data_IF_140739252454
#
_entry.id   IF_140739252454
#
_cell.length_a   1.000
_cell.length_b   1.000
_cell.length_c   1.000
_cell.angle_alpha   90.00
_cell.angle_beta   90.00
_cell.angle_gamma   90.00
#
_symmetry.space_group_name_H-M   'P 1'
#
loop_
_entity.id
_entity.type
_entity.pdbx_description
1 polymer ?
#
# COMPACT_ATOMS: atom_id res chain seq x y z
N UNK A 1 0.30 -42.34 43.28
CA UNK A 1 1.58 -42.66 42.45
C UNK A 1 1.00 -42.93 41.03
N UNK A 2 0.98 -42.17 40.10
CA UNK A 2 1.36 -40.60 40.19
C UNK A 2 0.41 -39.83 39.04
N UNK A 3 0.06 -38.89 39.17
CA UNK A 3 -0.67 -38.23 37.90
C UNK A 3 -0.27 -38.17 36.68
N UNK A 4 -1.07 -38.72 35.71
CA UNK A 4 -1.15 -38.83 34.24
C UNK A 4 -1.10 -37.01 34.04
N UNK A 5 -0.05 -35.90 33.73
CA UNK A 5 0.02 -35.33 33.11
C UNK A 5 -0.21 -34.90 31.49
N UNK A 6 -1.89 -34.20 31.91
CA UNK A 6 -2.82 -33.78 30.68
C UNK A 6 -1.82 -32.42 30.42
N UNK A 7 -1.06 -31.87 29.97
CA UNK A 7 -0.07 -30.80 29.51
C UNK A 7 -1.53 -30.23 29.02
N UNK A 8 -2.12 -29.41 29.24
CA UNK A 8 -3.34 -28.23 28.89
C UNK A 8 -3.45 -27.95 26.94
N UNK A 9 -4.44 -28.11 26.93
CA UNK A 9 -4.71 -27.87 25.06
C UNK A 9 -4.45 -26.28 25.01
N UNK A 10 -4.59 -25.46 26.65
CA UNK A 10 -4.33 -24.00 26.43
C UNK A 10 -3.20 -23.71 25.69
N UNK A 11 -1.90 -23.94 24.61
CA UNK A 11 -1.22 -23.35 24.56
C UNK A 11 -1.76 -23.27 22.80
N UNK A 12 -1.98 -24.14 22.09
CA UNK A 12 -2.41 -24.19 20.78
C UNK A 12 -3.31 -23.41 20.34
N UNK A 13 -4.17 -22.75 21.44
CA UNK A 13 -5.70 -21.90 21.62
C UNK A 13 -4.67 -20.34 21.35
N UNK A 14 -4.22 -20.15 22.37
CA UNK A 14 -3.13 -19.05 22.34
C UNK A 14 -2.28 -18.63 21.14
N UNK A 15 -1.54 -19.52 20.94
CA UNK A 15 -0.93 -19.34 19.51
C UNK A 15 -1.89 -18.98 18.19
N UNK A 16 -3.11 -20.02 17.88
CA UNK A 16 -3.94 -19.63 17.08
C UNK A 16 -4.51 -18.03 17.03
N UNK A 17 -5.09 -17.72 18.54
CA UNK A 17 -5.26 -16.05 18.46
C UNK A 17 -4.20 -14.89 18.78
N UNK A 18 -2.64 -15.32 18.80
CA UNK A 18 -1.53 -14.76 18.38
C UNK A 18 -1.86 -14.42 17.17
N UNK A 19 -1.48 -15.48 16.34
CA UNK A 19 -1.50 -15.74 14.53
C UNK A 19 -2.39 -14.75 14.12
N UNK A 20 -3.84 -14.50 14.66
CA UNK A 20 -4.72 -14.08 14.02
C UNK A 20 -4.87 -12.74 14.62
N UNK A 21 -4.28 -12.41 15.49
CA UNK A 21 -4.20 -10.90 15.97
C UNK A 21 -2.67 -10.34 15.15
N UNK A 22 -1.75 -11.03 14.76
CA UNK A 22 -0.52 -10.64 14.06
C UNK A 22 -1.34 -10.59 12.51
N UNK A 23 -2.33 -11.54 12.07
CA UNK A 23 -2.50 -11.59 10.54
C UNK A 23 -3.49 -10.07 10.44
N UNK A 24 -4.50 -9.61 11.51
CA UNK A 24 -5.46 -8.37 11.64
C UNK A 24 -4.45 -7.32 11.31
N UNK A 25 -2.72 -7.34 12.62
CA UNK A 25 -2.55 -6.42 12.20
C UNK A 25 -1.62 -5.95 10.98
N UNK A 26 -1.45 -7.19 10.72
CA UNK A 26 -0.68 -7.17 9.32
C UNK A 26 -1.97 -6.25 8.13
N UNK A 27 -3.14 -6.77 7.82
CA UNK A 27 -3.97 -6.87 6.85
C UNK A 27 -4.60 -5.45 7.28
N UNK A 28 -4.32 -4.58 8.85
CA UNK A 28 -4.39 -3.55 8.70
C UNK A 28 -3.25 -2.56 8.29
N UNK A 29 -1.81 -3.09 8.39
CA UNK A 29 -0.76 -2.39 7.83
C UNK A 29 -0.93 -2.25 6.27
N UNK A 30 -1.34 -3.35 5.05
CA UNK A 30 -1.58 -3.36 3.87
C UNK A 30 -2.54 -2.39 3.15
N UNK A 31 -3.70 -2.31 4.12
CA UNK A 31 -4.53 -1.54 3.64
C UNK A 31 -4.21 0.05 4.10
N UNK A 32 -3.32 0.47 4.89
CA UNK A 32 -2.72 1.77 5.50
C UNK A 32 -1.50 1.98 4.10
N UNK A 33 -1.36 0.89 3.55
CA UNK A 33 0.11 0.85 2.44
C UNK A 33 -0.60 0.94 0.98
N UNK A 34 -1.98 0.43 1.02
CA UNK A 34 -2.65 0.71 -0.06
C UNK A 34 -3.46 2.10 -0.24
N UNK A 35 -4.21 2.97 0.78
CA UNK A 35 -4.47 3.95 0.66
C UNK A 35 -2.95 5.04 0.40
N UNK A 36 -2.39 4.79 1.10
CA UNK A 36 -0.67 5.59 0.74
C UNK A 36 0.11 5.37 -0.83
N UNK A 37 -0.43 4.25 -1.45
CA UNK A 37 -0.35 4.25 -2.98
C UNK A 37 -0.81 4.90 -3.49
N UNK A 38 -2.82 5.03 -3.24
CA UNK A 38 -3.22 5.46 -3.93
C UNK A 38 -3.47 6.93 -3.92
N UNK A 39 -2.94 7.65 -2.74
CA UNK A 39 -2.60 9.11 -2.46
C UNK A 39 -1.12 9.41 -3.08
N UNK A 40 -0.37 8.60 -3.34
CA UNK A 40 0.76 8.76 -3.97
C UNK A 40 0.11 8.70 -5.78
N UNK A 41 -0.28 7.98 -5.95
CA UNK A 41 -0.75 8.00 -7.59
C UNK A 41 -1.60 9.62 -7.69
N UNK A 42 -2.35 9.53 -6.84
CA UNK A 42 -3.12 11.12 -7.11
C UNK A 42 -1.85 12.37 -7.26
N UNK A 43 -0.98 12.38 -6.26
CA UNK A 43 -0.32 13.43 -6.31
C UNK A 43 0.42 13.23 -7.41
N UNK A 44 1.06 12.06 -8.41
CA UNK A 44 2.11 12.07 -9.54
C UNK A 44 0.92 12.71 -10.37
N UNK A 45 -0.62 12.71 -10.68
CA UNK A 45 -1.21 12.44 -11.61
C UNK A 45 -1.00 14.49 -11.44
N UNK A 46 -1.75 14.66 -10.65
CA UNK A 46 -1.33 16.34 -10.25
C UNK A 46 -0.45 16.83 -10.79
N UNK A 47 1.02 16.66 -10.31
CA UNK A 47 1.99 16.83 -10.80
C UNK A 47 2.15 16.95 -12.47
N UNK A 48 1.88 15.63 -12.87
CA UNK A 48 2.10 15.62 -14.75
C UNK A 48 0.43 16.78 -15.04
N UNK A 49 -0.63 16.61 -14.40
CA UNK A 49 -1.59 18.06 -14.82
C UNK A 49 -0.64 18.89 -15.14
N UNK A 50 -0.22 19.29 -13.92
CA UNK A 50 0.40 20.77 -13.94
C UNK A 50 1.52 20.87 -14.82
N UNK A 51 2.69 20.01 -15.17
CA UNK A 51 3.54 19.80 -15.86
C UNK A 51 2.87 19.85 -17.79
N UNK A 52 1.75 19.21 -17.77
CA UNK A 52 0.89 19.53 -18.89
C UNK A 52 0.10 20.59 -18.80
N UNK A 53 -0.24 21.10 -18.30
CA UNK A 53 -1.14 22.79 -17.95
C UNK A 53 0.19 23.31 -18.56
N UNK A 54 1.08 23.56 -17.89
CA UNK A 54 2.76 24.51 -17.81
C UNK A 54 2.43 24.69 -19.70
N UNK A 55 3.43 23.03 -19.98
CA UNK A 55 3.57 22.87 -21.06
C UNK A 55 2.72 24.16 -22.69
N UNK A 56 1.19 23.62 -22.24
CA UNK A 56 0.26 23.60 -23.07
C UNK A 56 0.34 25.52 -23.12
N UNK A 57 0.59 26.16 -22.07
CA UNK A 57 0.40 27.31 -21.51
C UNK A 57 1.30 28.20 -22.16
N UNK A 58 2.77 27.70 -21.90
CA UNK A 58 3.77 28.13 -22.66
C UNK A 58 3.83 27.84 -24.32
N UNK A 59 3.63 27.11 -24.74
CA UNK A 59 2.99 26.41 -26.23
C UNK A 59 1.89 28.18 -26.70
N UNK A 60 0.97 27.65 -26.19
CA UNK A 60 0.15 28.91 -26.51
C UNK A 60 0.84 30.18 -26.69
N UNK A 61 1.73 30.63 -25.56
CA UNK A 61 2.36 31.92 -25.44
C UNK A 61 3.15 31.93 -26.67
N UNK A 62 4.17 30.96 -26.81
CA UNK A 62 4.76 30.86 -28.08
C UNK A 62 4.33 31.07 -29.21
N UNK A 63 3.41 30.56 -29.46
CA UNK A 63 2.93 30.79 -31.03
C UNK A 63 1.70 31.56 -31.25
N UNK A 64 0.56 32.20 -30.22
CA UNK A 64 -0.10 33.19 -29.89
C UNK A 64 0.28 34.55 -31.16
N UNK A 65 -0.10 34.86 -32.17
CA UNK A 65 0.22 36.28 -32.30
C UNK A 65 -0.46 37.12 -31.77
N UNK A 66 -0.58 37.18 -30.25
CA UNK A 66 -1.69 37.90 -29.72
C UNK A 66 -0.33 39.10 -29.06
N UNK A 67 0.75 38.75 -29.26
CA UNK A 67 1.73 40.15 -28.54
C UNK A 67 2.53 40.34 -29.28
N UNK A 68 2.01 41.98 -30.33
CA UNK A 68 2.47 42.82 -30.06
C UNK A 68 4.67 43.08 -29.67
N UNK A 69 5.52 42.72 -30.73
CA UNK A 69 6.74 43.66 -30.46
C UNK A 69 7.44 42.87 -29.31
N UNK A 70 7.34 41.96 -28.76
CA UNK A 70 7.85 41.10 -27.83
C UNK A 70 9.37 40.70 -27.87
N UNK A 71 10.09 41.96 -27.80
CA UNK A 71 11.54 42.26 -27.57
C UNK A 71 11.97 40.66 -27.35
N UNK A 72 13.18 40.22 -27.95
CA UNK A 72 13.83 38.95 -28.03
C UNK A 72 14.10 38.66 -26.33
N UNK A 73 14.29 39.93 -25.01
CA UNK A 73 14.53 39.29 -23.89
C UNK A 73 13.38 38.51 -23.27
N UNK A 74 12.10 38.84 -23.68
CA UNK A 74 11.00 38.43 -22.72
C UNK A 74 10.83 36.65 -23.45
N UNK A 75 11.42 36.59 -24.76
CA UNK A 75 11.49 34.91 -25.49
C UNK A 75 12.66 34.65 -24.79
N UNK A 76 13.66 35.11 -24.17
CA UNK A 76 14.57 34.61 -23.14
C UNK A 76 14.09 34.34 -22.02
N UNK A 77 13.64 35.28 -21.54
CA UNK A 77 12.51 34.86 -20.15
C UNK A 77 11.93 33.73 -20.00
N UNK A 78 11.17 33.50 -20.84
CA UNK A 78 10.06 32.58 -20.82
C UNK A 78 11.07 31.23 -21.24
N UNK A 79 11.65 31.24 -21.80
CA UNK A 79 12.47 30.13 -22.08
C UNK A 79 13.39 29.39 -20.68
N UNK A 80 14.28 30.49 -20.11
CA UNK A 80 14.79 30.39 -19.18
C UNK A 80 14.17 30.09 -18.04
N UNK A 81 12.94 30.57 -17.52
CA UNK A 81 12.02 30.36 -16.86
C UNK A 81 10.97 28.84 -16.59
N UNK A 82 11.16 28.59 -17.99
CA UNK A 82 10.92 27.05 -18.29
C UNK A 82 12.19 25.88 -18.13
N UNK A 83 13.34 26.19 -18.41
CA UNK A 83 14.19 25.47 -18.20
C UNK A 83 14.47 25.06 -16.88
N UNK A 84 14.15 26.59 -15.70
CA UNK A 84 14.64 26.43 -14.51
C UNK A 84 13.21 25.53 -13.99
N UNK A 85 12.03 25.87 -14.32
CA UNK A 85 10.74 25.08 -13.52
C UNK A 85 10.87 23.79 -13.98
N UNK A 86 11.66 23.24 -14.91
CA UNK A 86 11.54 21.86 -15.18
C UNK A 86 12.63 20.89 -14.65
N UNK A 87 13.66 21.27 -13.80
CA UNK A 87 14.56 20.81 -12.94
C UNK A 87 13.68 20.03 -11.45
N UNK A 88 13.12 20.77 -10.82
CA UNK A 88 12.21 20.84 -9.84
C UNK A 88 11.36 19.77 -9.91
N UNK A 89 10.66 20.02 -11.34
CA UNK A 89 9.11 18.81 -11.77
C UNK A 89 10.28 17.50 -12.17
N UNK A 90 10.89 17.51 -12.99
CA UNK A 90 11.77 16.15 -13.04
C UNK A 90 12.49 15.52 -11.41
N UNK A 91 12.90 15.92 -10.79
CA UNK A 91 13.21 16.02 -9.47
C UNK A 91 12.15 15.37 -8.24
N UNK A 92 11.12 16.05 -8.53
CA UNK A 92 10.01 15.54 -7.66
C UNK A 92 9.06 14.16 -8.53
N UNK A 93 8.61 14.02 -10.00
CA UNK A 93 9.07 12.73 -10.36
C UNK A 93 9.73 11.61 -10.04
N UNK A 94 10.74 12.11 -9.88
CA UNK A 94 12.04 11.13 -10.00
C UNK A 94 11.47 10.58 -8.83
N UNK A 95 11.54 11.38 -7.38
CA UNK A 95 11.22 10.89 -6.05
C UNK A 95 10.07 10.57 -5.89
N UNK A 96 9.13 10.78 -6.64
CA UNK A 96 7.23 10.06 -6.53
C UNK A 96 7.46 8.60 -6.79
N UNK A 97 7.91 8.33 -8.01
CA UNK A 97 8.46 6.96 -8.72
C UNK A 97 9.37 6.18 -7.95
N UNK A 98 10.37 6.74 -7.02
CA UNK A 98 11.13 6.11 -5.83
C UNK A 98 10.47 5.70 -5.22
N UNK A 99 9.27 6.27 -4.68
CA UNK A 99 8.37 5.96 -3.22
C UNK A 99 6.99 4.92 -3.53
N UNK A 100 7.01 5.19 -5.03
CA UNK A 100 5.90 4.33 -5.27
C UNK A 100 6.29 2.76 -5.73
N UNK A 101 7.88 2.74 -6.00
CA UNK A 101 8.68 1.43 -5.85
C UNK A 101 8.51 0.79 -5.09
N UNK A 102 9.19 1.86 -3.84
CA UNK A 102 9.15 0.68 -2.32
C UNK A 102 8.00 0.87 -1.86
N UNK A 103 6.74 1.42 -1.86
CA UNK A 103 5.60 1.17 -1.89
C UNK A 103 4.89 -0.15 -2.03
N UNK A 104 5.23 -0.36 -3.42
CA UNK A 104 5.01 -1.87 -4.02
C UNK A 104 5.97 -2.93 -3.50
N UNK A 105 6.63 -2.58 -3.44
CA UNK A 105 7.84 -3.52 -2.57
C UNK A 105 7.31 -4.03 -1.03
N UNK A 106 6.76 -2.65 -0.32
CA UNK A 106 6.47 -2.92 0.77
C UNK A 106 5.35 -3.49 0.95
N UNK A 107 4.24 -3.11 -0.08
CA UNK A 107 3.24 -3.96 -0.02
C UNK A 107 2.71 -5.66 -0.59
N UNK A 108 4.24 -6.09 -1.37
CA UNK A 108 4.12 -7.66 -1.87
C UNK A 108 4.96 -8.36 -0.38
N UNK A 109 5.57 -8.05 0.29
CA UNK A 109 5.76 -8.00 1.27
C UNK A 109 5.01 -8.47 2.32
N UNK A 110 4.07 -7.52 2.59
CA UNK A 110 3.37 -7.46 3.77
C UNK A 110 2.13 -8.54 2.88
N UNK A 111 1.72 -8.42 1.66
CA UNK A 111 1.24 -9.50 1.15
C UNK A 111 1.53 -11.02 1.46
N UNK A 112 2.41 -11.26 0.99
CA UNK A 112 3.40 -11.91 1.09
C UNK A 112 3.15 -13.13 2.75
N UNK A 113 3.50 -12.23 3.75
CA UNK A 113 3.43 -12.42 5.15
C UNK A 113 2.20 -12.80 5.69
N UNK A 114 0.89 -12.14 4.89
CA UNK A 114 -0.47 -12.38 5.40
C UNK A 114 -0.59 -13.23 4.59
N UNK A 115 -0.31 -13.86 3.49
CA UNK A 115 -0.41 -15.13 3.09
C UNK A 115 -0.06 -16.87 3.96
N UNK A 116 1.55 -16.20 4.28
CA UNK A 116 1.89 -17.55 5.03
C UNK A 116 1.22 -17.73 6.22
N UNK A 117 0.50 -16.66 7.09
CA UNK A 117 -0.09 -16.42 8.38
C UNK A 117 -1.27 -16.97 8.00
N UNK A 118 -1.37 -17.10 6.93
CA UNK A 118 -3.02 -17.62 6.84
C UNK A 118 -2.75 -19.22 6.34
N UNK A 119 -1.56 -19.66 6.14
CA UNK A 119 -1.28 -20.57 5.39
C UNK A 119 -1.25 -21.57 7.01
N UNK A 120 -0.38 -20.50 7.95
CA UNK A 120 0.03 -21.35 9.56
C UNK A 120 -1.67 -21.31 10.29
N UNK A 121 -2.17 -20.60 9.92
CA UNK A 121 -3.40 -20.67 10.57
C UNK A 121 -4.29 -22.02 9.93
N UNK A 122 -4.27 -21.73 8.66
CA UNK A 122 -5.27 -22.78 8.24
C UNK A 122 -4.44 -24.57 8.70
N UNK A 123 -3.27 -24.75 8.58
CA UNK A 123 -2.66 -25.77 9.27
C UNK A 123 -3.25 -25.72 10.55
N UNK A 124 -3.03 -24.78 11.72
CA UNK A 124 -3.21 -24.86 13.04
C UNK A 124 -4.65 -25.36 12.93
N UNK A 125 -5.49 -24.78 12.25
CA UNK A 125 -7.00 -25.48 12.40
C UNK A 125 -7.13 -26.52 12.01
N UNK A 126 -6.48 -27.04 11.26
CA UNK A 126 -6.22 -28.63 10.98
C UNK A 126 -5.82 -29.48 11.82
N UNK A 127 -4.86 -29.06 12.98
CA UNK A 127 -4.25 -29.55 13.82
C UNK A 127 -5.59 -29.90 15.19
N UNK A 128 -5.56 -28.81 15.31
CA UNK A 128 -6.68 -28.29 16.41
C UNK A 128 -8.12 -29.17 15.99
N UNK A 129 -8.98 -29.50 14.83
CA UNK A 129 -9.44 -30.06 14.71
C UNK A 129 -9.59 -31.47 15.03
N UNK A 130 -8.44 -31.89 15.19
CA UNK A 130 -7.91 -33.11 15.72
C UNK A 130 -7.91 -33.34 17.18
N UNK A 131 -7.54 -32.07 17.92
CA UNK A 131 -7.67 -32.27 19.62
C UNK A 131 -8.71 -31.27 19.91
N UNK A 132 -9.79 -32.48 19.91
CA UNK A 132 -10.99 -31.81 20.70
C UNK A 132 -10.93 -31.21 21.88
N UNK A 133 -11.38 -29.68 21.35
CA UNK A 133 -11.92 -28.61 22.45
C UNK A 133 -12.28 -27.09 22.14
N UNK A 134 -12.70 -27.38 21.13
CA UNK A 134 -13.43 -25.73 20.29
C UNK A 134 -14.58 -25.63 20.32
N UNK A 135 -15.06 -24.82 21.17
CA UNK A 135 -16.07 -24.19 21.38
C UNK A 135 -17.19 -23.85 20.17
N UNK A 136 -18.22 -24.24 19.73
CA UNK A 136 -18.44 -23.88 18.01
C UNK A 136 -18.79 -22.50 17.97
N UNK A 137 -19.01 -21.79 18.92
CA UNK A 137 -18.81 -20.26 18.83
C UNK A 137 -17.94 -19.13 18.41
N UNK A 138 -16.70 -20.23 18.75
CA UNK A 138 -15.24 -19.35 19.13
C UNK A 138 -14.45 -19.87 17.86
N UNK A 139 -15.30 -21.05 17.10
CA UNK A 139 -14.75 -21.48 15.72
C UNK A 139 -15.40 -20.18 14.84
N UNK A 140 -16.45 -20.33 14.89
CA UNK A 140 -17.66 -19.31 13.81
C UNK A 140 -17.08 -17.96 13.80
N UNK A 141 -16.56 -17.65 15.19
CA UNK A 141 -16.29 -16.00 15.35
C UNK A 141 -14.32 -15.95 14.36
N UNK A 142 -13.73 -17.20 14.67
CA UNK A 142 -12.14 -17.10 13.85
C UNK A 142 -12.97 -17.31 12.51
N UNK A 143 -14.12 -18.16 12.13
CA UNK A 143 -13.50 -18.01 10.49
C UNK A 143 -14.78 -16.95 10.32
N UNK A 144 -14.98 -16.13 10.77
CA UNK A 144 -16.09 -14.86 10.35
C UNK A 144 -14.30 -13.80 9.85
N UNK A 145 -13.81 -13.75 11.11
CA UNK A 145 -12.60 -13.21 11.30
C UNK A 145 -11.20 -12.90 10.19
N UNK A 146 -11.19 -14.58 9.91
CA UNK A 146 -10.57 -14.98 8.81
C UNK A 146 -10.75 -15.30 7.06
N UNK A 147 -12.24 -15.52 7.18
CA UNK A 147 -13.03 -14.68 5.64
C UNK A 147 -13.11 -13.19 5.95
N UNK A 148 -12.85 -12.20 6.67
CA UNK A 148 -12.63 -10.79 5.99
C UNK A 148 -11.43 -10.80 5.85
N UNK A 149 -10.38 -11.37 6.21
CA UNK A 149 -8.93 -10.72 6.49
C UNK A 149 -8.88 -11.68 4.62
N UNK A 150 -9.52 -12.35 4.17
CA UNK A 150 -9.16 -13.61 2.94
C UNK A 150 -9.59 -12.41 2.25
N UNK A 151 -10.64 -11.48 2.47
CA UNK A 151 -11.16 -10.62 1.04
C UNK A 151 -10.61 -9.63 1.23
N UNK A 152 -9.60 -8.78 2.18
CA UNK A 152 -8.71 -7.79 2.01
C UNK A 152 -7.81 -8.29 1.27
N UNK A 153 -6.95 -8.92 0.79
CA UNK A 153 -5.87 -9.52 -0.35
C UNK A 153 -6.40 -9.76 -1.75
N UNK A 154 -7.66 -9.74 -2.19
CA UNK A 154 -8.53 -9.91 -3.62
C UNK A 154 -8.50 -8.31 -3.64
#
# INVERSE_FOLDING_TARGET
MSDEYFEKPSSTLSELEKLISLAENVSGHLKELEELSMSNKQRQYIILGCIYAFVMFSALLLFSNMTLEISSIYRTIISASSLIMSLPLIVALFNARRRARKLSEDLEIESSVLAELLDLIHELENYSRFAESLDPVAIATYRMRLKRLRFSIK
#
